data_IF_945476224603
#
_entry.id   IF_945476224603
#
_cell.length_a   1.000
_cell.length_b   1.000
_cell.length_c   1.000
_cell.angle_alpha   90.00
_cell.angle_beta   90.00
_cell.angle_gamma   90.00
#
_symmetry.space_group_name_H-M   'P 1'
#
loop_
_entity.id
_entity.type
_entity.pdbx_description
1 polymer ?
#
# COMPACT_ATOMS: atom_id res chain seq x y z
N UNK A 1 -23.02 26.28 -17.38
CA UNK A 1 -21.44 26.64 -17.29
C UNK A 1 -20.82 25.14 -17.81
N UNK A 2 -19.83 26.02 -19.12
CA UNK A 2 -19.15 25.31 -20.20
C UNK A 2 -18.02 24.15 -19.25
N UNK A 3 -18.52 22.41 -18.91
CA UNK A 3 -17.56 21.83 -18.25
C UNK A 3 -17.05 21.66 -19.58
N UNK A 4 -15.44 22.05 -18.65
CA UNK A 4 -14.13 22.22 -19.65
C UNK A 4 -14.05 20.74 -19.43
N UNK A 5 -13.82 20.27 -21.20
CA UNK A 5 -13.29 19.18 -21.65
C UNK A 5 -12.12 18.61 -20.88
N UNK A 6 -12.16 17.53 -20.50
CA UNK A 6 -10.17 17.57 -20.19
C UNK A 6 -9.58 16.76 -21.57
N UNK A 7 -8.37 17.49 -22.33
CA UNK A 7 -7.80 16.86 -23.04
C UNK A 7 -6.60 16.33 -22.79
N UNK A 8 -6.24 14.91 -23.78
CA UNK A 8 -4.86 14.39 -23.92
C UNK A 8 -3.69 15.27 -23.74
N UNK A 9 -2.54 15.39 -22.98
CA UNK A 9 -1.64 15.76 -23.13
C UNK A 9 -0.07 15.14 -23.46
N UNK A 10 0.70 15.33 -23.70
CA UNK A 10 1.70 14.40 -24.16
C UNK A 10 3.13 14.75 -22.58
N UNK A 11 3.68 14.35 -22.84
CA UNK A 11 4.83 13.86 -21.36
C UNK A 11 5.19 15.44 -21.23
N UNK A 12 5.53 16.67 -21.80
CA UNK A 12 6.06 18.03 -21.64
C UNK A 12 4.52 18.69 -21.78
N UNK A 13 3.52 18.09 -20.65
CA UNK A 13 2.29 18.72 -21.09
C UNK A 13 1.40 19.88 -22.42
N UNK A 14 1.81 19.60 -23.30
CA UNK A 14 1.21 19.90 -24.84
C UNK A 14 -0.12 19.33 -24.97
N UNK A 15 -1.15 19.82 -25.07
CA UNK A 15 -2.33 18.95 -25.81
C UNK A 15 -1.79 18.03 -27.36
N UNK A 16 -2.05 16.76 -27.16
CA UNK A 16 -2.27 16.37 -28.31
C UNK A 16 -3.19 16.79 -29.46
N UNK A 17 -3.30 16.79 -30.64
CA UNK A 17 -4.22 17.06 -31.37
C UNK A 17 -4.21 15.87 -32.42
N UNK A 18 -5.79 15.25 -33.03
CA UNK A 18 -5.86 14.74 -33.91
C UNK A 18 -5.18 15.39 -35.73
N UNK A 19 -5.85 14.62 -36.25
CA UNK A 19 -4.95 14.57 -37.88
C UNK A 19 -5.47 16.09 -38.27
N UNK A 20 -6.87 16.78 -37.85
CA UNK A 20 -7.58 17.46 -38.28
C UNK A 20 -6.90 18.74 -37.60
N UNK A 21 -5.99 18.54 -36.80
CA UNK A 21 -5.51 19.44 -35.68
C UNK A 21 -6.30 20.50 -34.60
N UNK A 22 -7.65 19.50 -34.47
CA UNK A 22 -8.29 19.20 -33.12
C UNK A 22 -7.80 18.72 -31.76
N UNK A 23 -8.23 19.29 -30.56
CA UNK A 23 -7.53 18.61 -29.33
C UNK A 23 -8.07 17.84 -29.14
N UNK A 24 -7.43 16.40 -28.92
CA UNK A 24 -7.90 15.29 -28.66
C UNK A 24 -8.91 15.16 -26.86
N UNK A 25 -10.07 14.83 -26.88
CA UNK A 25 -10.49 14.64 -25.62
C UNK A 25 -10.47 13.81 -24.95
N UNK A 26 -9.21 13.77 -23.88
CA UNK A 26 -8.98 12.48 -23.03
C UNK A 26 -10.83 11.05 -22.86
N UNK A 27 -9.90 10.28 -22.88
CA UNK A 27 -11.24 9.43 -21.97
C UNK A 27 -10.38 8.03 -21.62
N UNK A 28 -11.35 7.54 -21.06
CA UNK A 28 -11.10 6.07 -20.37
C UNK A 28 -11.92 5.04 -20.81
N UNK A 29 -11.46 4.37 -21.74
CA UNK A 29 -12.14 3.35 -22.70
C UNK A 29 -13.14 4.22 -23.45
N UNK A 30 -14.21 3.76 -22.94
CA UNK A 30 -15.07 4.89 -24.25
C UNK A 30 -16.03 5.72 -23.73
N UNK A 31 -15.81 6.08 -22.33
CA UNK A 31 -15.87 7.52 -21.71
C UNK A 31 -15.17 8.19 -21.56
N UNK A 32 -15.80 9.87 -21.64
CA UNK A 32 -14.75 10.93 -21.37
C UNK A 32 -14.67 10.89 -20.00
N UNK A 33 -13.57 11.91 -19.70
CA UNK A 33 -12.77 12.18 -18.88
C UNK A 33 -13.48 13.67 -18.34
N UNK A 34 -13.96 13.85 -17.32
CA UNK A 34 -14.21 15.15 -17.05
C UNK A 34 -13.78 15.63 -15.35
N UNK A 35 -13.50 16.93 -14.81
CA UNK A 35 -13.54 17.26 -13.97
C UNK A 35 -13.95 16.81 -12.87
N UNK A 36 -12.84 16.39 -12.03
CA UNK A 36 -12.95 15.26 -10.56
C UNK A 36 -12.82 13.91 -10.96
N UNK A 37 -12.73 13.56 -12.27
CA UNK A 37 -12.25 11.95 -12.58
C UNK A 37 -10.48 12.00 -12.54
N UNK A 38 -10.61 10.42 -12.14
CA UNK A 38 -9.36 10.23 -12.37
C UNK A 38 -8.47 10.52 -13.09
N UNK A 39 -7.64 11.16 -13.40
CA UNK A 39 -6.77 10.93 -14.77
C UNK A 39 -5.48 9.78 -14.82
N UNK A 40 -5.79 9.41 -15.60
CA UNK A 40 -4.94 8.18 -15.45
C UNK A 40 -3.46 8.84 -16.34
N UNK A 41 -2.40 8.09 -16.45
CA UNK A 41 -1.26 8.39 -17.53
C UNK A 41 -1.64 7.56 -19.26
N UNK A 42 -1.73 8.04 -19.99
CA UNK A 42 -1.63 7.97 -21.14
C UNK A 42 -0.33 7.52 -21.92
N UNK A 43 0.10 6.50 -22.01
CA UNK A 43 1.48 6.51 -22.21
C UNK A 43 1.81 6.02 -23.57
N UNK A 44 0.70 5.40 -24.57
CA UNK A 44 1.28 5.62 -25.66
C UNK A 44 0.88 6.78 -26.87
N UNK A 45 -0.19 7.98 -26.08
CA UNK A 45 -0.39 9.16 -26.79
C UNK A 45 -1.48 9.12 -27.79
N UNK A 46 -2.39 8.37 -27.76
CA UNK A 46 -3.06 8.15 -28.54
C UNK A 46 -4.95 8.89 -28.11
N UNK A 47 -4.78 9.29 -26.47
CA UNK A 47 -5.77 10.05 -25.94
C UNK A 47 -7.22 9.16 -25.53
N UNK A 48 -6.74 7.20 -25.44
CA UNK A 48 -7.52 6.65 -24.63
C UNK A 48 -6.68 5.87 -23.88
N UNK A 49 -7.28 5.61 -22.64
CA UNK A 49 -6.95 5.06 -21.53
C UNK A 49 -7.49 3.45 -21.82
N UNK A 50 -6.90 2.75 -22.46
CA UNK A 50 -6.63 1.12 -22.47
C UNK A 50 -5.56 0.26 -21.91
N UNK A 51 -5.70 -0.79 -22.21
CA UNK A 51 -4.93 -1.99 -22.11
C UNK A 51 -3.18 -1.75 -22.49
N UNK A 52 -3.16 -0.81 -23.55
CA UNK A 52 -1.81 -0.15 -24.14
C UNK A 52 -1.17 0.90 -22.94
N UNK A 53 -1.82 1.49 -21.89
CA UNK A 53 -1.37 1.97 -21.49
C UNK A 53 -0.92 1.28 -19.55
N UNK A 54 -0.84 0.12 -19.55
CA UNK A 54 -0.39 -0.67 -18.80
C UNK A 54 0.86 -0.26 -18.27
N UNK A 55 1.45 0.07 -17.33
CA UNK A 55 3.01 0.03 -16.96
C UNK A 55 2.75 -0.99 -16.07
N UNK A 56 4.24 -1.70 -15.70
CA UNK A 56 5.34 -1.90 -14.88
C UNK A 56 5.43 -1.11 -13.42
N UNK A 57 4.82 -1.31 -12.32
CA UNK A 57 4.39 -0.45 -10.61
C UNK A 57 5.60 -1.22 -9.86
N UNK A 58 5.79 -2.65 -10.08
CA UNK A 58 6.69 -3.17 -9.52
C UNK A 58 6.36 -4.65 -9.28
N UNK A 59 7.10 -5.61 -8.30
CA UNK A 59 7.12 -6.73 -8.33
C UNK A 59 6.35 -7.07 -6.32
N UNK A 60 5.70 -7.99 -6.76
CA UNK A 60 5.02 -8.86 -5.25
C UNK A 60 6.03 -9.56 -4.81
N UNK A 61 6.88 -10.17 -5.49
CA UNK A 61 8.29 -10.59 -4.73
C UNK A 61 8.94 -10.31 -4.07
N UNK A 62 9.67 -10.18 -2.96
CA UNK A 62 10.70 -9.27 -2.10
C UNK A 62 11.74 -9.63 -3.06
N UNK A 63 12.48 -8.20 -3.13
CA UNK A 63 14.11 -8.72 -3.61
C UNK A 63 15.16 -9.07 -2.14
N UNK A 64 14.71 -8.84 -1.32
CA UNK A 64 15.31 -9.32 -0.15
C UNK A 64 14.29 -9.89 0.96
N UNK A 65 14.98 -10.99 1.61
CA UNK A 65 14.14 -11.73 2.13
C UNK A 65 15.15 -12.60 3.82
N UNK A 66 15.34 -11.91 5.09
CA UNK A 66 15.71 -12.34 5.90
C UNK A 66 15.25 -12.54 7.24
N UNK A 67 16.49 -13.28 7.85
CA UNK A 67 15.97 -13.45 9.68
C UNK A 67 17.74 -13.33 10.09
N UNK A 68 17.42 -12.47 11.58
CA UNK A 68 18.13 -12.74 12.57
C UNK A 68 17.75 -13.46 13.83
N UNK A 69 18.06 -13.98 13.76
CA UNK A 69 18.76 -14.58 15.29
C UNK A 69 20.06 -14.46 16.29
N UNK A 70 19.13 -14.15 17.34
CA UNK A 70 21.00 -13.66 18.60
C UNK A 70 20.18 -14.22 19.96
N UNK A 71 21.31 -14.21 20.32
CA UNK A 71 21.30 -14.81 22.16
C UNK A 71 22.22 -14.38 22.60
N UNK A 72 21.63 -13.06 23.69
CA UNK A 72 22.70 -12.42 24.49
C UNK A 72 22.38 -13.85 26.29
N UNK A 73 23.90 -13.99 26.64
CA UNK A 73 23.79 -14.53 28.31
C UNK A 73 24.05 -13.48 28.82
N UNK A 74 24.31 -13.30 30.25
CA UNK A 74 24.84 -12.51 31.08
C UNK A 74 24.46 -13.31 32.62
N UNK A 75 25.62 -13.86 33.58
CA UNK A 75 25.13 -14.59 34.55
C UNK A 75 23.97 -15.40 34.46
N UNK A 76 23.27 -15.47 35.13
CA UNK A 76 21.50 -15.98 34.79
C UNK A 76 20.29 -15.93 34.46
N UNK A 77 20.72 -14.74 33.26
CA UNK A 77 19.75 -14.31 32.64
C UNK A 77 20.23 -14.70 30.91
N UNK A 78 19.07 -14.80 30.22
CA UNK A 78 19.27 -14.76 28.56
C UNK A 78 18.41 -14.53 28.26
N UNK A 79 18.80 -13.37 27.06
CA UNK A 79 17.57 -13.04 26.28
C UNK A 79 17.62 -13.14 24.82
N UNK A 80 16.75 -14.18 24.72
CA UNK A 80 16.73 -14.89 22.95
C UNK A 80 15.68 -14.36 21.93
N UNK A 81 16.32 -13.41 21.09
CA UNK A 81 15.32 -12.24 20.05
C UNK A 81 15.31 -13.25 18.56
N UNK A 82 14.62 -12.94 18.04
CA UNK A 82 14.22 -13.43 16.59
C UNK A 82 13.96 -12.68 15.66
N UNK A 83 14.59 -12.35 14.95
CA UNK A 83 14.05 -10.80 13.30
C UNK A 83 13.61 -11.48 12.61
N UNK A 84 12.53 -11.04 11.58
CA UNK A 84 12.33 -11.57 10.37
C UNK A 84 11.56 -10.37 9.62
N UNK A 85 12.20 -10.30 8.02
CA UNK A 85 12.18 -9.14 7.28
C UNK A 85 12.06 -9.56 5.72
N UNK A 86 11.26 -8.46 5.24
CA UNK A 86 11.65 -7.92 3.61
C UNK A 86 11.46 -7.24 3.12
N UNK A 87 12.39 -7.17 1.74
CA UNK A 87 12.09 -5.58 1.27
C UNK A 87 12.01 -5.77 0.14
N UNK A 88 11.92 -4.61 -1.04
CA UNK A 88 11.65 -4.26 -1.93
C UNK A 88 10.41 -4.87 -3.00
N UNK A 89 9.51 -5.49 -2.05
CA UNK A 89 8.08 -6.08 -2.68
C UNK A 89 6.66 -4.87 -2.66
N UNK A 90 6.01 -4.92 -3.65
CA UNK A 90 4.33 -3.65 -3.29
C UNK A 90 3.75 -4.94 -3.20
N UNK A 91 2.80 -4.15 -3.03
CA UNK A 91 1.03 -5.00 -3.08
C UNK A 91 -0.13 -4.09 -3.78
N UNK A 92 -0.81 -4.43 -4.26
CA UNK A 92 -1.85 -3.47 -4.26
C UNK A 92 -2.75 -3.38 -3.20
N UNK A 93 -3.28 -2.61 -2.67
CA UNK A 93 -3.92 -2.52 -1.38
C UNK A 93 -5.50 -2.57 -2.10
N UNK A 94 -5.96 -3.59 -2.20
CA UNK A 94 -7.24 -4.25 -3.00
C UNK A 94 -8.28 -3.63 -2.10
N UNK A 95 -8.07 -3.86 -0.83
CA UNK A 95 -9.29 -3.74 0.35
C UNK A 95 -9.41 -2.09 0.26
N UNK A 96 -8.08 -1.36 0.40
CA UNK A 96 -8.23 0.08 0.02
C UNK A 96 -8.87 0.69 -1.30
N UNK A 97 -8.57 -0.17 -2.23
CA UNK A 97 -8.97 -0.14 -3.52
C UNK A 97 -10.99 -0.12 -3.34
N UNK A 98 -11.41 -1.01 -3.17
CA UNK A 98 -12.65 -1.77 -2.96
C UNK A 98 -13.75 -0.60 -2.23
N UNK A 99 -12.90 -0.06 -0.66
CA UNK A 99 -13.57 0.96 -0.13
C UNK A 99 -13.69 2.88 -0.87
N UNK A 100 -12.82 2.70 -2.19
CA UNK A 100 -12.77 4.14 -2.24
C UNK A 100 -12.95 4.24 -3.60
N UNK A 101 -13.53 3.15 -4.49
CA UNK A 101 -13.95 3.24 -5.42
C UNK A 101 -15.57 3.86 -5.57
N UNK A 102 -16.01 4.30 -4.66
CA UNK A 102 -17.60 4.71 -4.92
C UNK A 102 -18.48 4.43 -6.12
N UNK A 103 -18.29 3.23 -6.15
CA UNK A 103 -19.21 2.48 -7.70
C UNK A 103 -20.74 2.09 -7.01
N UNK A 104 -20.71 1.39 -6.47
CA UNK A 104 -21.59 0.76 -5.49
C UNK A 104 -22.37 1.42 -4.08
N UNK A 105 -23.10 0.50 -3.65
CA UNK A 105 -23.52 0.39 -2.28
C UNK A 105 -23.04 -0.02 -0.96
N UNK A 106 -21.74 -0.47 -1.43
CA UNK A 106 -20.93 -0.73 -0.47
C UNK A 106 -20.58 -0.28 0.74
N UNK A 107 -20.00 -0.26 1.98
CA UNK A 107 -19.68 0.35 2.54
C UNK A 107 -18.27 0.81 2.09
N UNK A 108 -17.69 2.28 2.58
CA UNK A 108 -17.26 2.65 1.82
C UNK A 108 -15.89 3.94 3.37
N UNK A 109 -14.69 3.63 2.77
CA UNK A 109 -13.63 4.51 3.57
C UNK A 109 -14.27 5.75 4.48
N UNK A 110 -13.68 5.97 5.49
CA UNK A 110 -14.08 7.08 5.79
C UNK A 110 -13.07 8.57 4.94
N UNK A 111 -12.03 7.89 4.22
CA UNK A 111 -11.79 8.89 3.25
C UNK A 111 -12.25 9.44 2.13
N UNK A 112 -13.47 8.69 2.09
CA UNK A 112 -14.83 9.13 0.59
C UNK A 112 -14.86 10.46 0.95
N UNK A 113 -15.10 10.43 2.09
CA UNK A 113 -15.84 11.90 2.83
C UNK A 113 -15.21 13.25 2.17
N UNK A 114 -13.62 13.31 1.47
CA UNK A 114 -12.44 14.32 1.14
C UNK A 114 -12.51 14.19 -0.65
N UNK A 115 -13.73 13.44 -0.93
CA UNK A 115 -13.85 13.48 -2.06
C UNK A 115 -14.11 14.99 -3.15
N UNK A 116 -13.75 14.86 -4.44
CA UNK A 116 -13.86 15.39 -5.04
C UNK A 116 -15.64 16.01 -5.43
N UNK A 117 -15.98 17.76 -5.27
CA UNK A 117 -17.56 17.69 -5.07
C UNK A 117 -17.75 19.01 -6.09
N UNK A 118 -16.74 19.50 -6.45
CA UNK A 118 -17.17 20.91 -6.82
C UNK A 118 -15.42 21.66 -8.01
N UNK A 119 -15.34 22.20 -8.66
CA UNK A 119 -14.42 23.02 -8.65
C UNK A 119 -13.62 24.14 -7.79
N UNK A 120 -12.23 23.82 -7.67
CA UNK A 120 -10.67 24.65 -6.69
C UNK A 120 -11.50 23.22 -5.40
N UNK A 121 -11.70 21.73 -5.34
CA UNK A 121 -11.40 21.24 -4.20
C UNK A 121 -9.85 20.63 -4.84
N UNK A 122 -9.16 20.56 -3.69
CA UNK A 122 -8.31 20.16 -3.69
C UNK A 122 -8.34 19.05 -3.33
N UNK A 123 -8.21 17.75 -3.80
CA UNK A 123 -8.31 16.16 -3.33
C UNK A 123 -7.36 15.44 -3.97
N UNK A 124 -6.99 14.46 -3.34
CA UNK A 124 -6.42 13.46 -4.14
C UNK A 124 -7.11 11.98 -4.15
N UNK A 125 -8.92 12.35 -3.87
CA UNK A 125 -10.05 11.05 -3.99
C UNK A 125 -11.17 11.92 -5.35
N UNK A 126 -11.33 10.79 -6.56
CA UNK A 126 -12.04 11.51 -7.44
C UNK A 126 -13.37 11.56 -7.00
N UNK A 127 -14.20 11.87 -7.80
CA UNK A 127 -15.94 12.38 -8.29
C UNK A 127 -16.47 11.06 -8.08
N UNK A 128 -17.32 10.62 -6.40
CA UNK A 128 -18.19 9.51 -6.97
C UNK A 128 -19.37 9.55 -8.45
N UNK A 129 -18.51 8.09 -8.64
CA UNK A 129 -19.62 7.97 -9.86
C UNK A 129 -20.34 6.31 -9.61
N UNK A 130 -21.43 6.83 -9.62
CA UNK A 130 -22.58 5.06 -9.31
C UNK A 130 -23.17 4.87 -10.50
N UNK A 131 -22.17 3.29 -10.49
CA UNK A 131 -22.31 2.37 -11.47
C UNK A 131 -21.80 2.77 -12.86
N UNK A 132 -20.71 4.05 -13.17
CA UNK A 132 -20.62 4.53 -14.18
C UNK A 132 -19.01 5.05 -13.59
N UNK A 133 -18.31 4.89 -15.13
CA UNK A 133 -16.90 6.03 -15.12
C UNK A 133 -15.75 4.64 -14.91
N UNK A 134 -14.46 5.45 -14.39
CA UNK A 134 -13.14 4.49 -14.34
C UNK A 134 -12.66 4.89 -13.39
N UNK A 135 -13.44 5.77 -12.57
CA UNK A 135 -12.61 6.13 -11.17
C UNK A 135 -11.78 5.23 -10.11
N UNK A 136 -12.20 3.37 -10.57
CA UNK A 136 -11.74 2.58 -9.90
C UNK A 136 -10.47 1.93 -10.13
N UNK A 137 -10.40 1.94 -11.40
CA UNK A 137 -9.32 1.52 -11.64
C UNK A 137 -7.73 1.16 -11.37
N UNK A 138 -7.14 0.56 -11.29
CA UNK A 138 -5.98 -0.33 -10.46
C UNK A 138 -4.60 0.69 -10.93
N UNK A 139 -4.32 1.22 -10.19
CA UNK A 139 -3.27 2.41 -10.45
C UNK A 139 -2.14 2.61 -9.37
N UNK A 140 -1.50 3.52 -9.36
CA UNK A 140 -0.09 3.70 -8.49
C UNK A 140 -0.60 3.90 -7.50
N UNK A 141 -1.87 4.57 -7.35
CA UNK A 141 -2.29 4.84 -6.00
C UNK A 141 -2.61 4.25 -5.36
N UNK A 142 -2.75 2.78 -5.64
CA UNK A 142 -2.96 1.59 -4.75
C UNK A 142 -2.22 0.87 -4.24
N UNK A 143 -0.91 0.83 -4.87
CA UNK A 143 0.34 0.38 -4.57
C UNK A 143 1.11 0.73 -3.85
N UNK A 144 1.38 0.25 -3.10
CA UNK A 144 2.30 -0.04 -1.79
C UNK A 144 3.17 -0.83 -0.79
N UNK A 145 4.58 0.08 -0.65
CA UNK A 145 5.55 -0.38 -0.43
C UNK A 145 5.20 -1.69 0.92
N UNK A 146 5.81 -3.10 0.53
CA UNK A 146 5.24 -3.94 1.90
C UNK A 146 6.39 -4.50 2.24
N UNK A 147 7.23 -3.40 2.29
CA UNK A 147 8.73 -4.14 3.04
C UNK A 147 8.64 -4.02 4.50
N UNK A 148 8.84 -4.58 5.19
CA UNK A 148 8.52 -4.75 6.56
C UNK A 148 10.06 -5.68 7.57
N UNK A 149 10.22 -5.26 8.63
CA UNK A 149 11.08 -6.12 9.77
C UNK A 149 10.26 -5.83 11.35
N UNK A 150 10.13 -7.16 10.74
CA UNK A 150 8.92 -7.57 12.47
C UNK A 150 10.52 -8.00 13.71
N UNK A 151 9.95 -8.33 14.81
CA UNK A 151 10.53 -9.10 15.81
C UNK A 151 9.60 -9.96 16.26
N UNK A 152 9.93 -11.05 15.94
CA UNK A 152 8.83 -12.56 15.50
C UNK A 152 8.76 -12.73 17.10
N UNK A 153 10.12 -12.95 17.72
CA UNK A 153 9.90 -13.45 19.00
C UNK A 153 11.09 -13.15 19.66
N UNK A 154 10.75 -12.44 21.02
CA UNK A 154 11.87 -12.12 22.10
C UNK A 154 11.04 -13.23 23.48
N UNK A 155 12.47 -13.32 23.60
CA UNK A 155 12.35 -14.98 25.54
C UNK A 155 13.02 -14.33 26.03
N UNK A 156 13.13 -13.58 27.61
CA UNK A 156 13.80 -13.53 28.48
C UNK A 156 13.65 -14.73 29.50
N UNK A 157 14.85 -15.37 30.36
CA UNK A 157 14.93 -16.64 30.85
C UNK A 157 16.19 -16.15 31.49
N UNK A 158 15.31 -16.65 32.88
CA UNK A 158 16.33 -16.49 34.36
C UNK A 158 16.45 -17.75 34.39
N UNK A 159 17.36 -18.08 35.09
CA UNK A 159 18.03 -19.58 35.36
C UNK A 159 17.92 -18.95 37.30
N UNK A 160 17.46 -19.98 37.99
CA UNK A 160 17.40 -19.77 39.43
C UNK A 160 18.51 -20.10 40.65
N UNK A 161 19.08 -18.81 41.37
CA UNK A 161 20.66 -19.61 41.95
C UNK A 161 20.32 -21.37 42.60
N UNK A 162 20.97 -21.82 42.37
CA UNK A 162 21.09 -23.33 43.34
C UNK A 162 21.17 -23.15 44.48
N UNK A 163 20.92 -22.11 45.55
CA UNK A 163 21.08 -22.29 46.82
C UNK A 163 19.34 -22.88 46.93
N UNK A 164 18.90 -21.79 46.25
CA UNK A 164 16.76 -21.68 46.04
C UNK A 164 16.64 -23.18 45.73
N UNK A 165 17.41 -23.69 45.00
CA UNK A 165 16.72 -24.99 44.25
C UNK A 165 17.16 -26.21 44.95
N UNK A 166 18.10 -26.26 45.70
CA UNK A 166 18.40 -27.43 46.62
C UNK A 166 17.37 -27.18 48.00
N UNK A 167 16.86 -25.69 48.14
CA UNK A 167 16.08 -25.61 49.36
C UNK A 167 14.94 -26.30 49.29
N UNK A 168 14.40 -26.66 47.43
CA UNK A 168 13.21 -27.11 47.39
C UNK A 168 13.38 -28.75 46.65
N UNK A 169 14.71 -29.14 46.74
CA UNK A 169 15.02 -30.51 46.44
C UNK A 169 15.12 -31.17 44.60
N UNK A 170 14.95 -29.30 44.13
CA UNK A 170 14.90 -29.43 42.31
C UNK A 170 16.69 -29.44 41.85
N UNK A 171 17.07 -29.73 41.39
CA UNK A 171 17.98 -29.63 40.28
C UNK A 171 18.54 -28.71 39.49
N UNK A 172 17.18 -28.09 38.79
CA UNK A 172 17.26 -26.96 37.88
C UNK A 172 15.87 -26.47 37.58
N UNK A 173 15.88 -25.11 37.41
CA UNK A 173 14.92 -24.36 37.91
C UNK A 173 14.91 -22.86 36.93
N UNK A 174 14.28 -22.96 35.96
CA UNK A 174 14.35 -21.58 34.66
C UNK A 174 13.34 -21.23 34.66
N UNK A 175 12.53 -20.04 35.04
CA UNK A 175 12.13 -19.10 34.36
C UNK A 175 11.74 -18.62 33.20
N UNK A 176 10.84 -18.69 32.20
CA UNK A 176 10.74 -17.77 31.10
C UNK A 176 9.91 -17.07 30.59
N UNK A 177 9.81 -15.89 29.95
CA UNK A 177 8.76 -14.96 29.40
C UNK A 177 9.15 -14.98 28.22
N UNK A 178 7.83 -15.28 26.95
CA UNK A 178 8.01 -15.00 25.57
C UNK A 178 6.77 -14.38 24.95
N UNK A 179 7.49 -13.30 24.32
CA UNK A 179 6.60 -12.44 23.23
C UNK A 179 6.73 -13.07 21.95
N UNK A 180 5.51 -13.32 21.29
CA UNK A 180 4.69 -13.07 19.93
C UNK A 180 4.56 -12.01 19.22
N UNK A 181 5.40 -12.08 17.86
CA UNK A 181 4.83 -10.44 16.60
C UNK A 181 4.31 -9.18 17.40
N UNK A 182 5.62 -9.02 18.56
CA UNK A 182 5.48 -7.62 19.29
C UNK A 182 5.23 -6.54 18.56
N UNK A 183 6.63 -6.26 17.37
CA UNK A 183 6.85 -5.49 16.89
C UNK A 183 6.83 -5.49 15.01
N UNK A 184 6.21 -4.42 14.61
CA UNK A 184 6.31 -5.10 13.31
C UNK A 184 6.89 -3.39 12.62
N UNK A 185 7.63 -2.84 12.22
CA UNK A 185 8.33 -2.17 11.37
C UNK A 185 8.35 -1.97 9.93
N UNK A 186 7.19 -1.22 9.43
CA UNK A 186 7.01 -0.56 7.82
C UNK A 186 7.16 0.23 6.85
N UNK A 187 7.56 0.43 5.95
CA UNK A 187 7.74 1.62 5.40
C UNK A 187 6.29 2.84 5.30
#
# INVERSE_FOLDING_TARGET
>A
QNVEETYAVNTSGQRILDIDGNPVVMKNGDQKVYPGDARYEDVNGDGVIDENDIVYLGNSNPTLTGGLNFTLRYKKVSLVAAFHGRAGQKVINQARMDMENMRGKNNQSVAVLRRWRSEGDDTDIPRALYDKGYNYLGSDRFVEDASFLRLKTVTLKYQMPAKWMKAIGVNKLELYATGYDMFVWTK
#
